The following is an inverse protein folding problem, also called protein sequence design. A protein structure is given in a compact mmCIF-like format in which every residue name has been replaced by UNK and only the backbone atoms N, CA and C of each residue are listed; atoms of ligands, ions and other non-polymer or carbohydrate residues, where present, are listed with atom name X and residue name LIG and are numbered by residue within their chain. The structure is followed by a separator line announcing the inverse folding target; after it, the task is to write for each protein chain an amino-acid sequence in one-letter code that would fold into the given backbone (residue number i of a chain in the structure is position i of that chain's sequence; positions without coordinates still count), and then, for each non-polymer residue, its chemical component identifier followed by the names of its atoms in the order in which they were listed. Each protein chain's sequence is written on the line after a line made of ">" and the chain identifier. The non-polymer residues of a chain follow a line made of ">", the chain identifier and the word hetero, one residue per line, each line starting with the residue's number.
data_IF_762569600017
#
_entry.id   IF_762569600017
#
_cell.length_a   1.000
_cell.length_b   1.000
_cell.length_c   1.000
_cell.angle_alpha   90.00
_cell.angle_beta   90.00
_cell.angle_gamma   90.00
#
_symmetry.space_group_name_H-M   'P 1'
#
loop_
_entity.id
_entity.type
_entity.pdbx_description
1 polymer ?
#
# COMPACT_ATOMS: atom_id res chain seq x y z
N UNK A 1 19.19 4.99 -43.88
CA UNK A 1 17.71 4.85 -43.89
C UNK A 1 17.49 3.35 -43.72
N UNK A 2 16.64 3.71 -42.49
CA UNK A 2 15.54 4.25 -42.08
C UNK A 2 16.29 4.14 -40.18
N UNK A 3 15.03 5.34 -39.74
CA UNK A 3 15.56 5.79 -38.57
C UNK A 3 14.05 4.68 -37.59
N UNK A 4 14.56 4.71 -36.20
CA UNK A 4 13.40 4.89 -35.28
C UNK A 4 14.15 5.74 -34.33
N UNK A 5 13.00 6.40 -34.23
CA UNK A 5 13.05 7.63 -32.85
C UNK A 5 12.28 6.85 -31.16
N UNK A 6 12.81 7.87 -30.52
CA UNK A 6 12.45 7.96 -29.17
C UNK A 6 11.23 7.30 -28.53
N UNK A 7 11.24 7.39 -27.44
CA UNK A 7 10.17 6.88 -26.26
C UNK A 7 10.95 8.44 -25.25
N UNK A 8 9.99 9.18 -25.12
CA UNK A 8 10.69 10.32 -24.06
C UNK A 8 9.77 9.46 -22.98
N UNK A 9 9.13 10.09 -21.57
CA UNK A 9 8.28 10.03 -20.95
C UNK A 9 8.64 9.61 -19.21
N UNK A 10 8.53 10.10 -18.52
CA UNK A 10 7.02 10.63 -17.47
C UNK A 10 7.14 9.65 -16.20
N UNK A 11 7.19 10.42 -15.08
CA UNK A 11 6.38 10.21 -14.27
C UNK A 11 6.00 8.29 -13.80
N UNK A 12 6.91 7.76 -13.00
CA UNK A 12 6.04 6.72 -11.91
C UNK A 12 6.08 7.02 -10.68
N UNK A 13 4.65 8.11 -10.39
CA UNK A 13 4.22 7.81 -8.74
C UNK A 13 3.82 6.37 -8.80
N UNK A 14 4.73 5.98 -7.93
CA UNK A 14 4.24 4.34 -7.20
C UNK A 14 4.02 4.61 -6.03
N UNK A 15 2.68 4.35 -5.83
CA UNK A 15 1.68 4.47 -4.72
C UNK A 15 1.94 2.92 -4.30
N UNK A 16 3.02 2.84 -4.01
CA UNK A 16 3.12 1.60 -3.27
C UNK A 16 2.45 1.53 -1.47
N UNK A 17 0.90 0.62 -1.66
CA UNK A 17 0.48 0.71 -0.29
C UNK A 17 0.78 0.00 0.87
N UNK A 18 2.17 -0.70 0.83
CA UNK A 18 2.84 -0.92 1.98
C UNK A 18 4.29 -0.79 1.90
N UNK A 19 4.90 0.34 1.65
CA UNK A 19 6.08 0.76 1.23
C UNK A 19 7.21 1.19 2.70
N UNK A 20 8.06 0.54 3.17
CA UNK A 20 9.33 1.05 3.50
C UNK A 20 9.65 2.04 2.91
N UNK A 21 10.17 3.67 2.96
CA UNK A 21 10.74 4.30 2.04
C UNK A 21 12.38 4.23 2.78
N UNK A 22 12.91 3.96 2.01
CA UNK A 22 14.55 3.87 1.87
C UNK A 22 14.74 5.16 1.10
N UNK A 23 15.55 6.08 1.90
CA UNK A 23 16.02 7.19 1.40
C UNK A 23 17.43 7.66 1.10
N UNK A 24 17.88 6.89 0.08
CA UNK A 24 18.87 6.81 -0.31
C UNK A 24 19.29 8.16 -1.21
N UNK A 25 20.16 9.54 -0.57
CA UNK A 25 20.89 10.55 -0.74
C UNK A 25 22.34 10.06 -1.87
N UNK A 26 22.15 10.28 -2.42
CA UNK A 26 23.71 10.60 -3.08
C UNK A 26 24.05 11.96 -3.93
N UNK A 27 24.57 12.60 -2.82
CA UNK A 27 24.98 13.64 -2.89
C UNK A 27 26.55 13.57 -4.25
N UNK A 28 25.94 14.16 -5.30
CA UNK A 28 27.61 13.99 -6.35
C UNK A 28 28.04 15.36 -6.59
N UNK A 29 29.58 15.20 -6.53
CA UNK A 29 30.51 16.10 -6.04
C UNK A 29 31.76 16.13 -7.18
N UNK A 30 31.51 16.06 -8.61
CA UNK A 30 32.40 15.67 -9.64
C UNK A 30 31.89 17.01 -10.46
N UNK A 31 32.63 18.06 -10.40
CA UNK A 31 32.14 19.67 -11.24
C UNK A 31 32.61 19.24 -12.79
N UNK A 32 33.77 18.38 -12.97
CA UNK A 32 34.55 18.83 -13.85
C UNK A 32 34.20 18.14 -15.83
N UNK A 33 32.97 17.39 -15.28
CA UNK A 33 32.75 16.70 -16.82
C UNK A 33 31.08 17.00 -16.96
N UNK A 34 30.29 17.67 -16.28
CA UNK A 34 28.96 18.01 -16.19
C UNK A 34 28.68 19.47 -16.92
N UNK A 35 27.77 18.74 -18.12
CA UNK A 35 27.69 20.07 -18.55
C UNK A 35 25.99 21.24 -17.99
N UNK A 36 25.34 20.31 -17.25
CA UNK A 36 24.05 21.33 -16.93
C UNK A 36 23.39 20.26 -15.82
N UNK A 37 23.33 20.94 -14.81
CA UNK A 37 22.35 20.50 -13.40
C UNK A 37 23.29 19.86 -12.45
N UNK A 38 24.45 20.13 -12.38
CA UNK A 38 25.65 19.04 -11.26
C UNK A 38 25.53 19.16 -10.11
N UNK A 39 26.31 18.11 -9.46
CA UNK A 39 26.08 18.04 -8.10
C UNK A 39 24.22 17.62 -7.91
N UNK A 40 23.41 17.02 -8.35
CA UNK A 40 22.34 17.04 -7.85
C UNK A 40 22.55 15.17 -8.36
N UNK A 41 21.58 14.88 -7.31
CA UNK A 41 21.20 13.23 -7.22
C UNK A 41 20.73 12.98 -8.73
N UNK A 42 20.86 11.47 -9.46
CA UNK A 42 19.59 11.19 -10.58
C UNK A 42 18.64 10.90 -9.71
N UNK A 43 18.43 10.26 -8.33
CA UNK A 43 17.27 9.96 -7.36
C UNK A 43 17.80 10.27 -6.09
N UNK A 44 16.68 10.34 -4.99
CA UNK A 44 16.63 10.93 -3.74
C UNK A 44 16.01 10.13 -3.11
N UNK A 45 15.09 9.31 -3.80
CA UNK A 45 14.35 8.21 -2.83
C UNK A 45 14.52 7.20 -3.37
N UNK A 46 14.32 5.77 -2.96
CA UNK A 46 14.25 4.91 -3.69
C UNK A 46 12.90 3.72 -2.64
N UNK A 47 11.99 3.45 -2.92
CA UNK A 47 11.48 2.92 -2.42
C UNK A 47 11.63 1.38 -2.64
N UNK A 48 12.10 0.58 -1.33
CA UNK A 48 12.24 -0.91 -0.74
C UNK A 48 10.63 -1.13 -0.92
N UNK A 49 10.78 -2.37 -1.73
CA UNK A 49 9.24 -3.13 -1.59
C UNK A 49 9.58 -3.70 -0.43
N UNK A 50 8.59 -4.28 0.62
CA UNK A 50 8.48 -5.49 1.75
C UNK A 50 8.68 -6.59 1.26
N UNK A 51 8.55 -6.84 -0.02
CA UNK A 51 8.74 -8.50 -0.16
C UNK A 51 9.97 -8.64 -0.16
N UNK A 52 10.83 -7.53 -0.41
CA UNK A 52 12.17 -7.76 -0.37
C UNK A 52 13.04 -7.64 0.86
N UNK A 53 12.29 -7.30 1.78
CA UNK A 53 12.74 -7.28 3.00
C UNK A 53 12.97 -9.30 4.08
N UNK A 54 13.42 -9.19 4.52
CA UNK A 54 13.18 -10.85 5.23
C UNK A 54 12.81 -10.15 6.64
N UNK A 55 12.31 -10.60 8.04
CA UNK A 55 11.70 -10.15 9.32
C UNK A 55 12.58 -10.27 10.23
N UNK A 56 13.79 -10.81 9.91
CA UNK A 56 15.17 -10.88 11.27
C UNK A 56 16.75 -9.89 10.13
N UNK A 57 17.10 -10.23 9.62
CA UNK A 57 18.24 -9.65 9.06
C UNK A 57 18.38 -9.54 7.66
N UNK A 58 18.62 -8.38 6.78
CA UNK A 58 18.72 -7.53 5.65
C UNK A 58 20.13 -7.12 5.19
N UNK A 59 20.46 -7.27 4.43
CA UNK A 59 21.60 -6.46 3.62
C UNK A 59 21.60 -5.98 2.18
N UNK A 60 21.62 -4.96 2.57
CA UNK A 60 21.87 -3.71 1.39
C UNK A 60 23.16 -3.69 0.76
N UNK A 61 22.95 -3.98 -0.24
CA UNK A 61 24.23 -3.50 -1.20
C UNK A 61 24.08 -2.55 -2.24
N UNK A 62 25.00 -1.13 -2.00
CA UNK A 62 24.80 -0.38 -2.82
C UNK A 62 25.90 0.05 -3.68
N UNK A 63 25.12 -0.33 -5.37
CA UNK A 63 26.39 0.28 -6.23
C UNK A 63 26.15 1.75 -6.28
N UNK A 64 27.50 2.35 -5.67
CA UNK A 64 28.01 3.34 -5.82
C UNK A 64 28.57 4.20 -7.34
N UNK A 65 27.03 4.72 -7.65
CA UNK A 65 26.80 5.14 -8.63
C UNK A 65 27.83 6.47 -9.79
N UNK A 66 28.27 7.05 -8.86
CA UNK A 66 29.15 7.86 -9.21
C UNK A 66 29.63 9.28 -8.19
N UNK A 67 30.80 8.78 -7.78
CA UNK A 67 31.73 10.14 -6.59
C UNK A 67 30.37 10.77 -5.55
N UNK A 68 30.17 10.08 -4.88
CA UNK A 68 29.47 10.71 -3.69
C UNK A 68 29.67 9.72 -2.00
N UNK A 69 29.50 10.76 -1.22
CA UNK A 69 29.84 9.93 0.32
C UNK A 69 28.64 9.13 0.88
N UNK A 70 29.20 7.95 1.13
CA UNK A 70 27.80 6.79 1.33
C UNK A 70 27.34 7.32 3.00
N UNK A 71 28.35 8.12 3.78
CA UNK A 71 27.96 8.56 5.06
C UNK A 71 26.51 9.46 5.30
N UNK A 72 26.39 10.18 4.23
CA UNK A 72 25.04 11.49 4.08
C UNK A 72 24.06 10.03 4.04
N UNK A 73 23.82 9.05 3.21
CA UNK A 73 22.48 7.92 3.32
C UNK A 73 22.26 8.02 4.86
N UNK A 74 20.55 8.02 4.81
CA UNK A 74 20.06 7.64 5.94
C UNK A 74 18.51 6.63 5.80
N UNK A 75 18.18 6.06 6.54
CA UNK A 75 17.51 5.08 6.26
C UNK A 75 16.19 5.71 6.95
N UNK A 76 14.48 5.92 6.41
CA UNK A 76 13.43 5.96 7.22
C UNK A 76 12.89 4.83 7.20
N UNK A 77 12.51 4.36 8.36
CA UNK A 77 11.36 3.43 8.01
C UNK A 77 9.85 3.75 8.41
N UNK A 78 8.99 3.80 7.20
CA UNK A 78 7.45 4.00 6.73
C UNK A 78 7.11 2.99 7.60
N UNK A 79 6.26 3.33 8.95
CA UNK A 79 5.25 2.08 8.85
C UNK A 79 4.17 2.73 7.98
N UNK A 80 2.93 1.77 7.45
CA UNK A 80 2.14 1.77 6.92
C UNK A 80 1.29 1.76 8.31
N UNK A 81 1.17 3.39 9.10
CA UNK A 81 -0.04 2.96 9.95
C UNK A 81 -1.20 2.78 9.42
N UNK A 82 -1.65 2.72 8.83
CA UNK A 82 -2.75 2.46 7.67
C UNK A 82 -2.75 1.11 7.07
N UNK A 83 -3.26 -0.12 6.81
CA UNK A 83 -3.24 -1.12 6.42
C UNK A 83 -5.12 -1.10 6.07
N UNK A 84 -4.99 -1.81 4.62
CA UNK A 84 -5.91 -1.75 3.62
C UNK A 84 -6.27 -3.54 2.93
N UNK A 85 -7.22 -3.54 2.72
CA UNK A 85 -7.70 -5.31 2.37
C UNK A 85 -9.01 -4.93 1.12
N UNK A 86 -9.07 -5.53 0.19
CA UNK A 86 -10.29 -5.18 -0.52
C UNK A 86 -10.31 -7.04 -0.77
N UNK A 87 -11.60 -7.31 -0.84
CA UNK A 87 -12.07 -8.93 -0.85
C UNK A 87 -13.41 -9.28 -1.68
N UNK A 88 -13.26 -10.10 -2.33
CA UNK A 88 -15.04 -10.49 -2.99
C UNK A 88 -15.53 -11.42 -1.99
N UNK A 89 -16.91 -11.31 -2.52
CA UNK A 89 -18.00 -12.44 -1.94
C UNK A 89 -17.13 -13.92 -1.93
N UNK A 90 -16.94 -14.32 -0.85
CA UNK A 90 -16.44 -16.07 -1.07
C UNK A 90 -15.06 -16.26 -0.69
N UNK A 91 -14.26 -15.05 -0.80
CA UNK A 91 -12.91 -14.82 -0.37
C UNK A 91 -12.42 -14.93 1.27
N UNK A 92 -11.21 -15.14 1.57
CA UNK A 92 -10.99 -15.09 2.96
C UNK A 92 -10.31 -13.82 2.97
N UNK A 93 -10.84 -13.15 4.13
CA UNK A 93 -10.11 -11.53 4.86
C UNK A 93 -8.71 -12.13 5.05
N UNK A 94 -7.71 -11.25 4.92
CA UNK A 94 -6.74 -11.30 6.07
C UNK A 94 -6.32 -9.80 5.89
N UNK A 95 -6.14 -9.60 7.58
CA UNK A 95 -5.60 -8.21 7.81
C UNK A 95 -4.17 -8.04 9.00
N UNK A 96 -3.23 -8.04 8.25
CA UNK A 96 -2.12 -8.07 9.61
C UNK A 96 -1.55 -6.78 10.09
N UNK A 97 -0.87 -6.34 11.25
CA UNK A 97 -0.12 -5.34 10.93
C UNK A 97 1.20 -6.09 11.53
N UNK A 98 2.05 -4.72 11.14
CA UNK A 98 3.47 -5.46 11.17
C UNK A 98 4.30 -4.88 12.47
N UNK A 99 5.18 -5.26 13.25
CA UNK A 99 6.21 -5.05 14.11
C UNK A 99 5.32 -5.08 15.46
N UNK A 100 4.87 -6.08 15.54
CA UNK A 100 4.18 -6.39 16.77
C UNK A 100 2.88 -5.13 17.35
N UNK A 101 2.28 -4.41 16.33
CA UNK A 101 1.45 -4.03 16.33
C UNK A 101 -0.16 -4.45 16.61
N UNK A 102 -0.60 -3.88 16.78
CA UNK A 102 -2.31 -4.70 17.07
C UNK A 102 -3.24 -3.26 16.06
N UNK A 103 -4.28 -4.05 15.36
CA UNK A 103 -4.87 -3.18 14.89
C UNK A 103 -6.10 -2.32 15.55
N UNK A 104 -5.92 -0.84 15.96
CA UNK A 104 -6.36 0.22 17.06
C UNK A 104 -7.41 0.99 16.33
N UNK A 105 -7.99 0.95 15.26
CA UNK A 105 -9.10 1.32 14.90
C UNK A 105 -9.95 1.20 13.17
N UNK A 106 -10.76 0.47 12.83
CA UNK A 106 -10.85 0.69 11.54
C UNK A 106 -12.03 1.79 10.99
N UNK A 107 -11.11 2.30 9.70
CA UNK A 107 -11.14 3.63 9.58
C UNK A 107 -12.19 3.59 8.78
N UNK A 108 -12.46 2.85 7.96
CA UNK A 108 -13.67 2.56 6.92
C UNK A 108 -13.67 1.02 6.74
N UNK A 109 -15.32 0.54 6.55
CA UNK A 109 -15.26 -0.78 6.42
C UNK A 109 -16.74 -0.86 5.81
N UNK A 110 -16.74 -1.42 4.58
CA UNK A 110 -18.29 -1.76 3.61
C UNK A 110 -18.35 -2.92 2.97
N UNK A 111 -19.06 -3.48 3.17
CA UNK A 111 -19.45 -4.84 2.49
C UNK A 111 -20.94 -4.35 1.42
N UNK A 112 -20.54 -3.96 0.00
CA UNK A 112 -21.60 -4.39 -1.25
C UNK A 112 -20.12 -3.93 -2.25
N UNK A 113 -20.83 -2.33 -3.14
CA UNK A 113 -19.76 -2.21 -4.02
C UNK A 113 -18.74 -0.69 -3.59
N UNK A 114 -18.17 -0.84 -2.57
CA UNK A 114 -17.13 0.32 -2.11
C UNK A 114 -16.61 0.40 -3.45
N UNK A 115 -16.08 1.95 -3.58
CA UNK A 115 -15.45 2.42 -4.58
C UNK A 115 -14.14 3.36 -4.01
N UNK A 116 -13.15 3.64 -5.05
CA UNK A 116 -12.39 4.52 -4.67
C UNK A 116 -10.91 3.00 -4.55
N UNK A 117 -10.06 3.68 -3.73
CA UNK A 117 -8.58 3.00 -3.12
C UNK A 117 -8.09 3.39 -1.97
N UNK A 118 -7.29 2.31 -1.44
CA UNK A 118 -6.86 2.65 -0.19
C UNK A 118 -6.50 3.86 0.59
N UNK A 119 -6.84 4.50 1.65
CA UNK A 119 -7.23 6.30 1.78
C UNK A 119 -7.94 7.14 1.41
N UNK A 120 -8.77 6.26 0.36
CA UNK A 120 -9.50 6.87 -0.30
C UNK A 120 -10.97 6.23 -0.63
N UNK A 121 -11.17 5.06 0.21
CA UNK A 121 -12.42 4.44 0.23
C UNK A 121 -13.51 5.43 0.46
N UNK A 122 -14.56 4.83 -0.29
CA UNK A 122 -16.38 5.16 -0.04
C UNK A 122 -16.89 4.29 -0.38
N UNK A 123 -18.03 4.21 0.17
CA UNK A 123 -19.36 3.49 -0.19
C UNK A 123 -20.06 3.32 -1.49
N UNK A 124 -20.37 2.75 -2.04
CA UNK A 124 -20.95 2.88 -3.41
C UNK A 124 -22.01 2.96 -3.03
N UNK A 125 -23.21 2.68 -4.71
CA UNK A 125 -24.44 3.00 -4.17
C UNK A 125 -25.39 2.31 -3.76
N UNK A 126 -25.04 0.85 -3.13
CA UNK A 126 -25.16 -0.21 -1.83
C UNK A 126 -24.33 -0.69 -1.00
N UNK A 127 -24.58 -1.14 0.01
CA UNK A 127 -23.89 -1.13 1.36
C UNK A 127 -24.75 -2.43 2.29
N UNK A 128 -24.23 -3.14 2.74
CA UNK A 128 -24.87 -3.65 3.93
C UNK A 128 -24.79 -2.78 5.12
N UNK A 129 -25.85 -3.31 5.98
CA UNK A 129 -26.11 -2.41 7.20
C UNK A 129 -24.84 -2.60 8.48
N UNK A 130 -24.23 -3.81 8.18
CA UNK A 130 -23.37 -4.09 9.67
C UNK A 130 -21.96 -4.55 9.08
N UNK A 131 -21.46 -3.75 7.70
CA UNK A 131 -20.00 -3.85 7.11
C UNK A 131 -19.22 -3.53 8.46
N UNK A 132 -19.29 -2.45 9.14
CA UNK A 132 -18.56 -1.70 9.93
C UNK A 132 -18.22 -2.34 10.76
N UNK A 133 -19.33 -2.71 11.74
CA UNK A 133 -19.56 -3.30 13.27
C UNK A 133 -19.10 -5.09 13.10
N UNK A 134 -19.11 -5.38 12.35
CA UNK A 134 -18.34 -6.38 11.73
C UNK A 134 -17.29 -6.74 11.55
N UNK A 135 -16.24 -6.07 11.41
CA UNK A 135 -14.82 -6.21 11.04
C UNK A 135 -14.53 -5.64 12.08
N UNK A 136 -14.80 -4.45 12.76
CA UNK A 136 -14.71 -3.85 14.15
C UNK A 136 -14.24 -4.78 15.54
N UNK A 137 -15.53 -5.89 15.85
CA UNK A 137 -15.87 -6.68 16.49
C UNK A 137 -14.73 -7.82 16.30
N UNK A 138 -14.62 -8.16 14.94
CA UNK A 138 -13.35 -9.43 14.48
C UNK A 138 -12.12 -8.69 14.23
N UNK A 139 -11.80 -7.28 14.36
CA UNK A 139 -10.16 -7.82 13.88
C UNK A 139 -9.59 -6.43 14.76
N UNK A 140 -10.30 -5.70 15.91
CA UNK A 140 -9.96 -4.39 16.83
C UNK A 140 -9.05 -5.32 17.90
N UNK A 141 -7.66 -4.78 18.33
CA UNK A 141 -7.04 -5.80 19.58
C UNK A 141 -6.20 -6.83 19.11
N UNK A 142 -6.54 -7.19 17.60
CA UNK A 142 -5.57 -8.31 17.40
C UNK A 142 -4.05 -7.68 16.38
N UNK A 143 -3.56 -8.16 16.30
CA UNK A 143 -2.21 -8.28 15.44
C UNK A 143 -2.43 -8.84 13.97
N UNK A 144 -3.23 -9.78 14.00
CA UNK A 144 -3.79 -10.38 12.67
C UNK A 144 -5.33 -10.37 12.94
N UNK A 145 -6.07 -10.21 11.54
CA UNK A 145 -7.68 -11.05 11.77
C UNK A 145 -7.86 -11.58 10.48
N UNK A 146 -8.66 -12.78 10.41
CA UNK A 146 -8.74 -13.25 9.02
C UNK A 146 -10.48 -13.86 9.21
N UNK A 147 -11.09 -13.68 8.64
CA UNK A 147 -13.07 -14.82 8.11
C UNK A 147 -13.47 -14.30 6.93
N UNK A 148 -13.95 -15.17 6.68
CA UNK A 148 -14.71 -15.70 5.26
C UNK A 148 -15.63 -14.76 4.98
N UNK A 149 -15.67 -13.62 3.71
CA UNK A 149 -16.16 -12.64 3.77
C UNK A 149 -17.78 -13.16 2.61
N UNK A 150 -18.87 -13.68 3.51
CA UNK A 150 -19.69 -14.16 3.13
C UNK A 150 -21.31 -12.87 3.29
N UNK A 151 -22.16 -13.47 2.58
CA UNK A 151 -23.11 -12.13 2.89
C UNK A 151 -24.00 -12.33 4.19
N UNK A 152 -24.09 -13.64 4.61
CA UNK A 152 -24.52 -13.69 5.83
C UNK A 152 -23.82 -13.13 7.11
N UNK A 153 -22.16 -13.23 6.82
CA UNK A 153 -21.63 -12.26 8.07
C UNK A 153 -21.82 -11.41 8.08
N UNK A 154 -22.61 -10.01 6.64
CA UNK A 154 -22.81 -8.94 6.99
C UNK A 154 -24.40 -8.53 6.83
N UNK A 155 -24.87 -9.73 7.63
CA UNK A 155 -26.61 -9.53 7.88
C UNK A 155 -27.12 -9.52 6.15
N UNK A 156 -26.73 -9.74 5.05
CA UNK A 156 -27.37 -9.73 3.67
C UNK A 156 -28.36 -10.96 3.28
N UNK A 157 -29.88 -10.64 3.73
CA UNK A 157 -30.89 -11.72 3.41
C UNK A 157 -30.74 -11.45 1.68
N UNK A 158 -31.02 -12.52 1.53
CA UNK A 158 -31.46 -12.95 0.00
C UNK A 158 -33.29 -11.45 -0.34
N UNK A 159 -33.97 -10.94 0.26
CA UNK A 159 -34.60 -10.59 0.37
C UNK A 159 -33.97 -8.59 0.15
N UNK A 160 -32.60 -8.90 0.58
CA UNK A 160 -32.52 -6.88 0.39
C UNK A 160 -31.22 -7.19 -0.88
N UNK A 161 -31.19 -8.08 -1.43
CA UNK A 161 -30.38 -8.15 -2.61
C UNK A 161 -31.26 -7.67 -3.95
N UNK A 162 -31.06 -7.05 -4.37
CA UNK A 162 -31.62 -5.93 -5.41
C UNK A 162 -30.84 -7.12 -6.95
N UNK A 163 -31.36 -7.59 -7.81
CA UNK A 163 -31.06 -7.92 -9.33
C UNK A 163 -30.10 -7.38 -9.88
N UNK A 164 -29.48 -5.54 -9.36
CA UNK A 164 -28.26 -5.28 -10.09
C UNK A 164 -27.56 -4.58 -9.24
N UNK A 165 -27.22 -5.58 -8.13
CA UNK A 165 -26.29 -5.08 -6.80
C UNK A 165 -24.73 -5.88 -7.01
N UNK A 166 -24.99 -6.50 -8.61
CA UNK A 166 -23.60 -7.27 -8.96
C UNK A 166 -22.63 -7.74 -8.22
N UNK A 167 -21.27 -8.02 -8.02
CA UNK A 167 -20.18 -8.93 -7.37
C UNK A 167 -20.10 -8.21 -6.05
N UNK A 168 -20.98 -8.54 -4.54
CA UNK A 168 -20.44 -8.02 -3.42
C UNK A 168 -18.83 -8.18 -3.28
N UNK A 169 -18.02 -7.00 -2.84
CA UNK A 169 -17.47 -7.03 -2.18
C UNK A 169 -16.69 -6.40 -0.80
N UNK A 170 -15.93 -6.35 0.21
CA UNK A 170 -15.92 -5.95 1.23
C UNK A 170 -14.75 -5.15 0.94
N UNK A 171 -14.47 -3.88 1.12
CA UNK A 171 -12.79 -2.71 1.16
C UNK A 171 -13.51 -2.39 3.14
N UNK A 172 -11.38 -2.83 3.10
CA UNK A 172 -11.21 -2.15 4.80
C UNK A 172 -10.47 -1.50 4.77
N UNK A 173 -9.87 -0.32 5.78
CA UNK A 173 -9.10 0.60 6.00
C UNK A 173 -9.29 0.57 7.34
N UNK A 174 -7.79 0.22 7.67
CA UNK A 174 -7.50 -0.04 9.29
C UNK A 174 -6.17 0.56 9.73
N UNK A 175 -6.26 0.92 10.98
CA UNK A 175 -5.21 1.62 11.93
C UNK A 175 -4.43 0.59 12.29
N UNK A 176 -3.34 0.45 12.27
CA UNK A 176 -2.32 -0.40 13.24
C UNK A 176 -1.51 0.83 13.75
#
# INVERSE_FOLDING_TARGET
>A
MGLASAVIGLLGLVILTDAVTLVIIVENTQRDKCNTNCGCPSQRWYHVPRSFLNNDKNTLVLFEEIGGNPKNISFQTVTAETICAQVEEGALLELSCQGGKTITQIQFASFGNPEGKCGSFKKGTWEATDGQSTVEAACIGKSSCGFTVTKEAFGVTFSLMKVDDGVARLAIQATC
#
